data_IF_831214951137
#
_entry.id   IF_831214951137
#
_cell.length_a   1.000
_cell.length_b   1.000
_cell.length_c   1.000
_cell.angle_alpha   90.00
_cell.angle_beta   90.00
_cell.angle_gamma   90.00
#
_symmetry.space_group_name_H-M   'P 1'
#
loop_
_entity.id
_entity.type
_entity.pdbx_description
1 polymer ?
#
# COMPACT_ATOMS: atom_id res chain seq x y z
N UNK A 1 14.14 -6.93 30.11
CA UNK A 1 13.18 -7.56 29.08
C UNK A 1 14.45 -8.45 27.77
N UNK A 2 13.94 -9.32 27.54
CA UNK A 2 15.23 -10.18 26.74
C UNK A 2 15.13 -9.73 25.74
N UNK A 3 16.29 -9.63 24.65
CA UNK A 3 16.35 -9.64 23.26
C UNK A 3 15.18 -10.35 22.29
N UNK A 4 14.56 -11.00 22.67
CA UNK A 4 13.58 -12.16 22.36
C UNK A 4 12.15 -11.70 22.06
N UNK A 5 12.21 -10.99 23.30
CA UNK A 5 10.49 -10.31 23.37
C UNK A 5 10.38 -9.11 22.77
N UNK A 6 11.53 -8.28 22.49
CA UNK A 6 11.30 -6.77 21.50
C UNK A 6 11.77 -7.40 19.91
N UNK A 7 11.61 -8.19 19.48
CA UNK A 7 11.78 -8.99 17.62
C UNK A 7 10.79 -9.05 17.94
N UNK A 8 9.71 -9.86 18.51
CA UNK A 8 8.22 -10.00 18.39
C UNK A 8 7.45 -8.98 18.66
N UNK A 9 7.36 -7.96 19.16
CA UNK A 9 6.71 -6.62 19.22
C UNK A 9 6.31 -6.31 17.89
N UNK A 10 7.41 -6.02 17.04
CA UNK A 10 7.52 -5.22 15.57
C UNK A 10 7.16 -6.53 14.66
N UNK A 11 7.12 -7.70 14.95
CA UNK A 11 6.37 -8.64 14.04
C UNK A 11 4.98 -8.34 14.29
N UNK A 12 4.44 -8.76 15.46
CA UNK A 12 3.22 -8.86 16.06
C UNK A 12 2.13 -7.67 15.56
N UNK A 13 3.12 -6.38 15.58
CA UNK A 13 2.40 -5.33 15.24
C UNK A 13 2.21 -4.77 13.45
N UNK A 14 3.43 -5.44 12.58
CA UNK A 14 3.23 -5.67 11.28
C UNK A 14 2.13 -7.08 10.82
N UNK A 15 1.62 -7.75 11.55
CA UNK A 15 1.31 -8.95 11.58
C UNK A 15 -0.47 -8.31 12.12
N UNK A 16 -0.85 -7.75 12.86
CA UNK A 16 -1.90 -7.08 13.41
C UNK A 16 -2.25 -6.17 12.71
N UNK A 17 -1.63 -5.43 11.57
CA UNK A 17 -1.78 -3.89 11.25
C UNK A 17 -2.47 -4.73 9.45
N UNK A 18 -1.81 -6.01 9.29
CA UNK A 18 -1.98 -6.63 7.69
C UNK A 18 -3.60 -7.35 7.98
N UNK A 19 -3.34 -8.49 8.74
CA UNK A 19 -4.77 -8.65 9.42
C UNK A 19 -5.78 -7.84 9.85
N UNK A 20 -5.58 -7.20 10.28
CA UNK A 20 -6.61 -5.99 10.67
C UNK A 20 -7.33 -5.07 9.25
N UNK A 21 -6.22 -4.62 8.84
CA UNK A 21 -6.49 -4.29 7.47
C UNK A 21 -7.27 -4.75 6.35
N UNK A 22 -7.03 -5.93 6.39
CA UNK A 22 -8.03 -7.20 5.26
C UNK A 22 -9.00 -7.50 5.81
N UNK A 23 -9.41 -7.85 7.44
CA UNK A 23 -10.87 -8.08 7.91
C UNK A 23 -11.67 -6.24 7.70
N UNK A 24 -11.24 -5.29 8.42
CA UNK A 24 -11.67 -4.27 7.92
C UNK A 24 -12.64 -3.85 6.59
N UNK A 25 -11.74 -4.18 5.45
CA UNK A 25 -11.54 -4.02 4.14
C UNK A 25 -12.93 -5.36 3.69
N UNK A 26 -12.82 -6.69 4.31
CA UNK A 26 -13.88 -7.75 4.30
C UNK A 26 -14.95 -7.10 5.00
N UNK A 27 -15.12 -6.45 6.01
CA UNK A 27 -16.16 -5.58 6.84
C UNK A 27 -17.08 -5.11 6.00
N UNK A 28 -15.99 -4.14 5.64
CA UNK A 28 -16.48 -2.71 4.62
C UNK A 28 -16.89 -3.34 3.49
N UNK A 29 -16.48 -4.40 2.76
CA UNK A 29 -17.46 -4.90 1.53
C UNK A 29 -18.65 -5.60 1.90
N UNK A 30 -18.84 -6.68 3.41
CA UNK A 30 -19.90 -6.98 3.84
C UNK A 30 -21.32 -5.70 3.94
N UNK A 31 -20.63 -4.74 4.81
CA UNK A 31 -21.84 -3.66 5.67
C UNK A 31 -22.06 -2.86 3.99
N UNK A 32 -21.48 -2.74 3.15
CA UNK A 32 -22.10 -1.43 2.00
C UNK A 32 -21.71 -1.96 0.46
N UNK A 33 -21.81 -2.88 0.25
CA UNK A 33 -21.71 -3.78 -1.18
C UNK A 33 -22.14 -2.71 -2.44
N UNK A 34 -22.97 -1.72 -2.07
CA UNK A 34 -23.73 -1.10 -3.05
C UNK A 34 -23.23 0.27 -3.40
N UNK A 35 -22.05 0.28 -2.37
CA UNK A 35 -21.06 1.36 -2.27
C UNK A 35 -19.61 1.19 -3.02
N UNK A 36 -19.37 -0.24 -3.30
CA UNK A 36 -18.01 -0.64 -3.29
C UNK A 36 -18.11 -1.04 -4.88
N UNK A 37 -17.26 -1.37 -6.04
CA UNK A 37 -16.95 -1.78 -6.88
C UNK A 37 -16.67 -2.70 -7.10
N UNK A 38 -17.56 -4.00 -7.76
CA UNK A 38 -17.43 -5.05 -7.99
C UNK A 38 -17.34 -6.04 -6.56
N UNK A 39 -17.95 -5.61 -5.51
CA UNK A 39 -17.73 -6.33 -4.19
C UNK A 39 -17.39 -8.15 -4.02
N UNK A 40 -18.31 -8.59 -4.71
CA UNK A 40 -18.08 -10.55 -4.70
C UNK A 40 -16.63 -10.36 -4.99
N UNK A 41 -15.78 -9.90 -6.21
CA UNK A 41 -14.56 -10.01 -6.49
C UNK A 41 -13.77 -9.25 -5.56
N UNK A 42 -13.73 -8.25 -5.22
CA UNK A 42 -12.98 -7.98 -3.66
C UNK A 42 -13.39 -8.56 -2.50
N UNK A 43 -14.40 -9.12 -2.27
CA UNK A 43 -14.70 -9.94 -1.32
C UNK A 43 -13.76 -11.14 -1.22
N UNK A 44 -13.97 -11.86 -2.39
CA UNK A 44 -13.04 -13.24 -2.89
C UNK A 44 -11.93 -13.07 -2.68
N UNK A 45 -11.07 -11.84 -3.19
CA UNK A 45 -9.99 -11.58 -3.49
C UNK A 45 -8.59 -11.35 -2.20
N UNK A 46 -9.64 -10.49 -1.36
CA UNK A 46 -8.93 -10.08 0.10
C UNK A 46 -9.33 -11.62 0.93
N UNK A 47 -10.16 -12.25 1.05
CA UNK A 47 -10.75 -13.56 1.74
C UNK A 47 -9.12 -14.21 1.25
N UNK A 48 -8.91 -14.44 0.20
CA UNK A 48 -7.69 -15.61 -0.31
C UNK A 48 -6.60 -15.22 0.30
N UNK A 49 -6.15 -13.21 0.25
CA UNK A 49 -4.98 -12.76 0.70
C UNK A 49 -5.28 -12.89 2.64
N UNK A 50 -6.06 -12.66 3.47
CA UNK A 50 -6.21 -13.03 4.72
C UNK A 50 -5.85 -14.63 4.54
N UNK A 51 -6.37 -15.25 4.16
CA UNK A 51 -6.02 -16.65 4.59
C UNK A 51 -4.62 -16.79 4.04
N UNK A 52 -3.95 -16.46 2.86
CA UNK A 52 -2.34 -16.11 2.78
C UNK A 52 -1.83 -15.47 3.68
N UNK A 53 -2.34 -14.45 4.12
CA UNK A 53 -1.49 -14.18 5.47
C UNK A 53 -1.66 -14.75 6.73
N UNK A 54 -2.57 -15.62 7.07
CA UNK A 54 -2.60 -16.14 8.53
C UNK A 54 -1.75 -17.15 8.21
N UNK A 55 -1.66 -17.69 6.62
CA UNK A 55 -0.83 -18.58 6.74
C UNK A 55 0.65 -18.45 6.50
N UNK A 56 1.18 -17.26 6.45
CA UNK A 56 2.33 -17.15 6.47
C UNK A 56 2.77 -16.62 8.06
N UNK A 57 1.36 -16.49 8.61
CA UNK A 57 1.81 -16.11 10.25
C UNK A 57 2.08 -17.41 10.87
N UNK A 58 1.15 -18.86 10.54
CA UNK A 58 1.01 -19.67 10.85
C UNK A 58 2.47 -20.90 10.51
N UNK A 59 2.94 -20.35 9.48
CA UNK A 59 3.90 -21.22 9.03
C UNK A 59 5.22 -20.45 9.22
N UNK A 60 5.38 -19.38 8.61
CA UNK A 60 6.76 -18.94 9.29
C UNK A 60 7.60 -19.07 10.00
N UNK A 61 6.83 -19.27 11.60
CA UNK A 61 8.03 -19.27 13.12
C UNK A 61 8.57 -20.72 12.69
N UNK A 62 8.24 -21.57 11.80
CA UNK A 62 8.70 -23.17 11.75
C UNK A 62 9.70 -23.21 10.49
N UNK A 63 9.90 -21.91 9.98
CA UNK A 63 11.02 -21.73 9.14
C UNK A 63 12.54 -21.09 9.70
N UNK A 64 13.67 -22.33 8.97
CA UNK A 64 14.85 -21.55 9.48
C UNK A 64 15.25 -19.77 9.20
N UNK A 65 16.07 -19.19 10.02
CA UNK A 65 15.40 -17.58 9.90
C UNK A 65 15.55 -16.90 8.84
N UNK A 66 16.33 -16.97 7.41
CA UNK A 66 16.50 -16.34 6.21
C UNK A 66 15.75 -16.08 5.43
N UNK A 67 15.00 -18.02 5.68
CA UNK A 67 13.78 -17.95 5.18
C UNK A 67 12.57 -17.53 5.42
N UNK A 68 12.41 -17.56 6.80
CA UNK A 68 11.90 -16.66 7.67
C UNK A 68 11.27 -15.25 7.57
N UNK A 69 12.39 -14.47 7.37
CA UNK A 69 12.76 -13.22 7.01
C UNK A 69 11.97 -12.79 5.83
N UNK A 70 12.70 -13.77 4.63
CA UNK A 70 11.90 -13.26 3.36
C UNK A 70 10.83 -13.85 3.04
N UNK A 71 9.96 -15.05 3.65
CA UNK A 71 8.68 -14.71 3.34
C UNK A 71 7.90 -14.45 3.98
N UNK A 72 8.29 -13.00 5.01
CA UNK A 72 7.52 -12.10 6.03
C UNK A 72 7.95 -10.79 4.84
N UNK A 73 8.94 -10.68 4.37
CA UNK A 73 9.18 -9.57 3.73
C UNK A 73 8.29 -9.77 2.21
N UNK A 74 8.25 -10.89 1.99
CA UNK A 74 7.74 -10.90 0.72
C UNK A 74 5.87 -10.66 0.55
N UNK A 75 5.73 -11.30 1.83
CA UNK A 75 4.01 -11.57 2.13
C UNK A 75 4.14 -9.86 2.31
N UNK A 76 4.22 -9.13 3.08
CA UNK A 76 3.90 -7.78 3.73
C UNK A 76 4.64 -6.46 2.64
N UNK A 77 5.41 -6.74 1.12
CA UNK A 77 5.88 -5.97 -0.05
C UNK A 77 4.76 -6.46 -0.68
N UNK A 78 3.91 -7.84 -0.83
CA UNK A 78 2.87 -8.05 -1.93
C UNK A 78 1.39 -7.67 -1.48
N UNK A 79 1.49 -8.02 0.41
CA UNK A 79 0.03 -7.00 0.72
C UNK A 79 -0.11 -5.99 0.25
N UNK A 80 1.27 -4.87 0.02
CA UNK A 80 1.30 -3.13 0.16
C UNK A 80 0.80 -3.22 -1.31
N UNK A 81 1.09 -4.19 -2.18
CA UNK A 81 0.65 -3.89 -3.59
C UNK A 81 -0.73 -4.08 -3.86
N UNK A 82 -1.01 -5.64 -3.12
CA UNK A 82 -2.51 -6.04 -3.07
C UNK A 82 -3.57 -4.48 -2.59
N UNK A 83 -3.41 -3.97 -1.54
CA UNK A 83 -3.85 -2.79 -1.16
C UNK A 83 -4.25 -1.92 -1.89
N UNK A 84 -3.50 -1.37 -2.42
CA UNK A 84 -3.46 -0.60 -3.61
C UNK A 84 -4.11 -0.80 -4.68
N UNK A 85 -4.15 -2.06 -5.12
CA UNK A 85 -5.19 -2.69 -6.59
C UNK A 85 -6.75 -2.60 -5.41
N UNK A 86 -6.76 -2.91 -4.29
CA UNK A 86 -7.74 -3.29 -3.08
C UNK A 86 -8.51 -2.01 -3.46
N UNK A 87 -8.03 -0.64 -3.05
CA UNK A 87 -8.57 0.45 -2.77
C UNK A 87 -9.34 1.15 -4.09
N UNK A 88 -8.77 0.80 -5.07
CA UNK A 88 -9.66 1.27 -6.48
C UNK A 88 -11.03 1.10 -6.48
N UNK A 89 -11.78 -0.03 -5.82
CA UNK A 89 -13.13 -0.28 -5.78
C UNK A 89 -13.73 0.41 -4.63
N UNK A 90 -12.88 1.11 -3.86
CA UNK A 90 -13.36 1.70 -2.57
C UNK A 90 -13.53 3.24 -2.34
N UNK A 91 -12.47 3.88 -3.71
CA UNK A 91 -12.72 5.40 -3.68
C UNK A 91 -13.90 6.16 -3.56
N UNK A 92 -14.79 5.46 -4.26
CA UNK A 92 -16.52 6.78 -4.26
C UNK A 92 -17.27 5.57 -3.06
N UNK A 93 -16.77 4.74 -1.83
CA UNK A 93 -17.52 4.61 -0.81
C UNK A 93 -18.24 5.71 -0.32
N UNK A 94 -17.31 6.59 0.09
CA UNK A 94 -17.86 7.94 0.97
C UNK A 94 -18.30 8.83 0.25
N UNK A 95 -17.86 8.95 -0.91
CA UNK A 95 -18.21 10.04 -1.90
C UNK A 95 -18.12 9.84 -3.25
N UNK A 96 -19.81 10.30 -3.83
CA UNK A 96 -20.24 9.80 -5.32
C UNK A 96 -18.91 10.81 -5.88
N UNK A 97 -18.83 10.55 -6.99
CA UNK A 97 -17.78 10.90 -8.39
C UNK A 97 -16.41 11.58 -7.79
N UNK A 98 -16.02 12.08 -8.39
CA UNK A 98 -14.46 12.51 -8.47
C UNK A 98 -14.63 14.09 -8.35
N UNK A 99 -13.33 14.33 -7.40
CA UNK A 99 -13.35 15.68 -6.79
C UNK A 99 -12.32 16.81 -7.83
N UNK A 100 -12.20 15.99 -9.13
CA UNK A 100 -11.20 17.03 -10.21
C UNK A 100 -11.43 18.66 -10.01
N UNK A 101 -12.86 18.97 -10.36
CA UNK A 101 -12.89 20.16 -10.76
C UNK A 101 -12.45 21.45 -9.01
N UNK A 102 -12.53 20.50 -7.81
CA UNK A 102 -12.47 20.90 -6.83
C UNK A 102 -10.85 21.40 -6.35
N UNK A 103 -9.99 20.25 -6.83
CA UNK A 103 -8.46 19.95 -7.46
C UNK A 103 -8.21 21.17 -8.18
N UNK A 104 -8.37 21.43 -9.18
CA UNK A 104 -8.37 22.73 -10.15
C UNK A 104 -8.55 23.91 -9.68
N UNK A 105 -9.39 24.05 -9.32
CA UNK A 105 -10.36 25.04 -8.50
C UNK A 105 -8.90 25.56 -7.54
N UNK A 106 -8.83 24.84 -6.76
CA UNK A 106 -7.78 25.04 -5.81
C UNK A 106 -6.15 25.23 -6.47
N UNK A 107 -5.62 24.39 -6.99
CA UNK A 107 -4.28 24.73 -7.82
C UNK A 107 -4.13 26.30 -8.47
N UNK A 108 -5.80 26.30 -9.05
CA UNK A 108 -5.85 28.06 -9.60
C UNK A 108 -5.55 28.95 -9.21
N UNK A 109 -5.88 28.77 -7.52
CA UNK A 109 -6.22 29.94 -6.86
C UNK A 109 -4.66 30.24 -6.55
N UNK A 110 -3.94 29.12 -6.27
CA UNK A 110 -2.79 29.74 -5.95
C UNK A 110 -1.30 29.90 -6.97
N UNK A 111 -1.43 28.97 -8.32
CA UNK A 111 -0.98 29.41 -9.62
C UNK A 111 -1.47 29.98 -10.48
N UNK A 112 -2.55 30.19 -10.73
CA UNK A 112 -3.23 31.59 -11.60
C UNK A 112 -3.65 30.21 -12.58
N UNK A 113 -3.19 28.72 -12.93
CA UNK A 113 -3.40 27.67 -13.90
C UNK A 113 -3.08 26.92 -13.36
N UNK A 114 -4.15 25.48 -13.97
CA UNK A 114 -3.45 24.25 -13.75
C UNK A 114 -2.63 23.59 -13.36
N UNK A 115 -1.91 23.02 -12.25
CA UNK A 115 -0.32 22.59 -11.74
C UNK A 115 -0.08 21.59 -12.98
N UNK A 116 -0.96 20.70 -13.92
CA UNK A 116 -0.37 19.79 -14.73
C UNK A 116 0.05 20.67 -15.95
N UNK A 117 -0.69 21.54 -16.86
CA UNK A 117 -0.25 22.48 -17.78
C UNK A 117 1.03 23.50 -17.59
N UNK A 118 1.31 23.85 -16.39
CA UNK A 118 2.53 24.14 -15.77
C UNK A 118 3.92 23.12 -16.14
N UNK A 119 3.67 21.99 -15.62
CA UNK A 119 4.43 20.94 -15.77
C UNK A 119 4.98 20.51 -17.30
N UNK A 120 3.31 20.52 -17.88
CA UNK A 120 3.38 19.93 -19.53
C UNK A 120 4.46 21.18 -20.44
N UNK A 121 4.48 22.30 -19.88
CA UNK A 121 5.66 23.54 -20.84
C UNK A 121 7.23 23.29 -20.30
N UNK A 122 7.19 21.93 -19.34
CA UNK A 122 8.72 22.11 -19.27
C UNK A 122 8.80 20.08 -19.45
N UNK A 123 8.07 19.68 -19.66
CA UNK A 123 8.07 17.65 -19.79
C UNK A 123 8.69 17.92 -21.15
N UNK A 124 9.98 17.22 -21.51
CA UNK A 124 10.28 16.38 -22.63
C UNK A 124 10.27 15.60 -22.78
N UNK A 125 10.34 14.16 -24.16
CA UNK A 125 10.26 12.98 -23.96
C UNK A 125 11.30 12.21 -23.16
N UNK A 126 12.64 12.77 -22.76
CA UNK A 126 13.63 12.24 -22.43
C UNK A 126 13.37 12.42 -20.69
N UNK A 127 12.98 13.45 -20.12
CA UNK A 127 12.14 13.35 -18.79
C UNK A 127 10.93 12.43 -18.36
N UNK A 128 10.14 12.35 -19.68
CA UNK A 128 9.00 11.37 -18.89
C UNK A 128 10.02 10.08 -18.81
N UNK A 129 10.76 9.53 -20.08
CA UNK A 129 11.59 8.73 -19.21
C UNK A 129 11.86 8.78 -18.24
N UNK A 130 12.75 9.46 -18.07
CA UNK A 130 13.48 9.63 -16.86
C UNK A 130 12.26 9.62 -15.48
N UNK A 131 10.99 10.35 -15.70
CA UNK A 131 10.17 9.95 -14.64
C UNK A 131 9.35 8.77 -14.51
N UNK A 132 8.99 8.26 -15.55
CA UNK A 132 8.74 6.47 -15.82
C UNK A 132 9.70 5.85 -15.23
N UNK A 133 10.89 5.67 -15.17
CA UNK A 133 11.83 4.68 -14.63
C UNK A 133 11.92 4.79 -13.41
N UNK A 134 11.76 6.13 -12.90
CA UNK A 134 12.21 6.90 -11.59
C UNK A 134 10.84 6.26 -10.91
N UNK A 135 9.44 6.04 -11.62
CA UNK A 135 8.27 5.50 -10.97
C UNK A 135 8.81 3.92 -10.77
N UNK A 136 9.01 3.48 -12.18
CA UNK A 136 9.21 1.84 -12.16
C UNK A 136 10.22 1.62 -10.89
N UNK A 137 11.22 1.65 -11.27
CA UNK A 137 12.66 1.78 -10.07
C UNK A 137 12.27 1.10 -8.20
N UNK A 138 11.05 1.81 -8.03
CA UNK A 138 10.43 1.85 -6.53
C UNK A 138 10.00 0.00 -6.16
N UNK A 139 9.68 -0.24 -7.43
CA UNK A 139 9.37 -1.93 -7.38
C UNK A 139 10.31 -2.75 -6.58
N UNK A 140 11.79 -2.79 -7.33
CA UNK A 140 12.57 -2.98 -7.14
C UNK A 140 13.50 -2.78 -5.75
N UNK A 141 13.03 -1.53 -5.58
CA UNK A 141 13.80 -0.97 -4.02
C UNK A 141 13.02 -1.44 -2.70
N UNK A 142 11.62 -1.73 -2.84
CA UNK A 142 11.11 -2.79 -1.62
C UNK A 142 11.93 -3.64 -1.13
N UNK A 143 12.25 -4.71 -2.11
CA UNK A 143 12.76 -5.75 -1.66
C UNK A 143 14.16 -5.49 -1.33
N UNK A 144 14.94 -4.97 -2.12
CA UNK A 144 16.23 -4.66 -2.19
C UNK A 144 16.73 -3.89 -0.62
N UNK A 145 15.51 -3.00 -0.17
CA UNK A 145 15.91 -1.77 0.48
C UNK A 145 15.64 -3.28 1.71
N UNK A 146 13.99 -3.56 2.19
CA UNK A 146 14.24 -4.55 3.16
C UNK A 146 15.49 -5.98 3.06
N UNK A 147 16.17 -6.63 2.15
CA UNK A 147 17.59 -7.17 2.11
C UNK A 147 18.30 -6.29 3.08
N UNK A 148 18.95 -5.00 2.22
CA UNK A 148 19.56 -4.05 3.14
C UNK A 148 19.85 -3.79 4.43
N UNK A 149 18.00 -3.48 4.92
CA UNK A 149 17.64 -3.66 6.41
C UNK A 149 18.29 -4.70 7.03
N UNK A 150 17.84 -6.06 6.36
CA UNK A 150 17.73 -7.46 7.31
C UNK A 150 19.26 -7.44 7.11
N UNK A 151 20.21 -7.30 6.15
CA UNK A 151 21.66 -7.84 6.53
C UNK A 151 22.70 -6.89 7.16
N UNK A 152 22.45 -5.47 7.65
CA UNK A 152 22.65 -4.63 7.76
C UNK A 152 22.26 -4.35 9.88
N UNK A 153 20.97 -4.38 9.40
CA UNK A 153 20.22 -3.81 11.02
C UNK A 153 19.67 -4.95 11.48
N UNK A 154 19.20 -6.00 10.90
CA UNK A 154 19.10 -7.32 11.67
C UNK A 154 17.27 -7.20 11.57
N UNK A 155 16.91 -8.53 11.63
CA UNK A 155 15.32 -8.77 12.01
C UNK A 155 14.38 -8.29 12.37
N UNK A 156 14.93 -7.49 13.45
CA UNK A 156 13.86 -6.74 14.11
C UNK A 156 13.74 -5.09 13.15
N UNK A 157 14.78 -4.14 12.39
CA UNK A 157 14.73 -3.74 11.73
C UNK A 157 13.97 -3.74 10.39
N UNK A 158 13.92 -4.85 9.73
CA UNK A 158 12.91 -5.46 8.90
C UNK A 158 11.21 -5.12 9.23
N UNK A 159 11.50 -5.79 10.30
CA UNK A 159 9.94 -5.83 10.76
C UNK A 159 9.49 -4.20 10.94
N UNK A 160 10.10 -3.66 11.55
CA UNK A 160 9.86 -2.32 11.85
C UNK A 160 9.79 -1.26 10.12
N UNK A 161 10.79 -1.74 9.31
CA UNK A 161 10.71 -0.77 7.90
C UNK A 161 9.30 -1.65 7.14
N UNK A 162 9.13 -2.78 7.62
CA UNK A 162 8.35 -3.40 6.90
C UNK A 162 6.55 -3.14 7.24
N UNK A 163 6.47 -2.76 9.02
CA UNK A 163 5.48 -2.20 9.48
C UNK A 163 5.13 -0.43 8.92
N UNK A 164 6.10 -0.13 8.73
CA UNK A 164 6.66 1.62 8.09
C UNK A 164 5.74 1.34 6.88
N UNK A 165 6.05 0.79 5.96
CA UNK A 165 5.89 0.99 4.79
C UNK A 165 4.23 0.06 4.46
N UNK A 166 3.34 -0.80 5.44
CA UNK A 166 2.17 -1.24 5.33
C UNK A 166 1.48 0.29 5.98
N UNK A 167 2.06 0.96 6.74
CA UNK A 167 1.01 1.95 7.96
C UNK A 167 1.17 3.11 6.42
N UNK A 168 2.39 3.67 6.00
CA UNK A 168 2.56 4.67 4.96
C UNK A 168 1.28 4.05 3.57
N UNK A 169 1.69 2.52 3.49
CA UNK A 169 0.30 2.92 2.32
C UNK A 169 -0.87 2.56 2.46
N UNK A 170 -1.49 2.22 3.66
CA UNK A 170 -3.04 2.74 4.40
C UNK A 170 -3.43 4.14 4.59
N UNK A 171 -2.38 4.76 4.82
CA UNK A 171 -2.32 6.34 5.01
C UNK A 171 -2.58 6.86 3.62
N UNK A 172 -1.86 6.50 2.51
CA UNK A 172 -1.88 7.00 1.28
C UNK A 172 -3.26 6.27 0.86
N UNK A 173 -3.40 5.39 0.98
CA UNK A 173 -4.71 4.72 0.49
C UNK A 173 -6.29 5.43 1.12
N UNK A 174 -5.88 5.46 2.06
CA UNK A 174 -7.22 6.23 3.17
C UNK A 174 -7.12 7.55 2.56
N UNK A 175 -6.34 8.73 2.25
CA UNK A 175 -6.18 9.51 1.30
C UNK A 175 -7.22 9.38 -0.04
N UNK A 176 -7.08 8.35 -0.41
CA UNK A 176 -7.64 8.29 -2.07
C UNK A 176 -9.42 8.10 -2.03
N UNK A 177 -9.62 7.19 -0.73
CA UNK A 177 -11.04 6.88 -0.56
C UNK A 177 -11.63 8.52 0.13
N UNK A 178 -10.95 9.24 1.05
CA UNK A 178 -11.27 10.54 1.85
C UNK A 178 -11.78 11.42 0.45
N UNK A 179 -10.62 10.92 -0.79
CA UNK A 179 -10.98 12.29 -1.52
C UNK A 179 -10.27 11.97 -2.89
N UNK A 180 -11.16 11.11 -3.75
CA UNK A 180 -11.31 10.25 -4.45
C UNK A 180 -11.06 11.55 -5.87
N UNK A 181 -9.59 11.49 -6.68
CA UNK A 181 -9.40 12.36 -7.78
C UNK A 181 -9.11 11.09 -8.60
N UNK A 182 -9.32 11.57 -9.87
CA UNK A 182 -8.97 10.35 -10.92
C UNK A 182 -7.79 10.97 -11.45
N UNK A 183 -7.11 9.66 -12.04
CA UNK A 183 -5.97 10.01 -12.90
C UNK A 183 -6.04 10.56 -14.17
N UNK A 184 -5.66 11.92 -14.91
CA UNK A 184 -6.07 12.08 -16.08
C UNK A 184 -6.00 10.91 -17.12
N UNK A 185 -6.70 10.66 -17.53
CA UNK A 185 -7.04 10.10 -18.91
C UNK A 185 -6.42 10.23 -19.96
N UNK A 186 -5.09 10.40 -19.93
CA UNK A 186 -4.57 10.96 -21.88
C UNK A 186 -4.94 11.78 -22.15
#
# INVERSE_FOLDING_TARGET
MTPRTRIQSWYNALASTAVGTLLFIIVLTLAVPERIDQPESLLLRTSAVLLGAIAVILISPRLRRPWRATIRAAAAIALSSYLFSAVSGLQHMLMDGWNDQALIAFETMFTGEELSHILERITTPALTEWLMASYVIYIPLMPITAWVVYRYAGEKQLYAYLFSMIAVNILCDLGFVLYPIASQLF
#
